data_IF_975530167164
#
_entry.id   IF_975530167164
#
_cell.length_a   1.000
_cell.length_b   1.000
_cell.length_c   1.000
_cell.angle_alpha   90.00
_cell.angle_beta   90.00
_cell.angle_gamma   90.00
#
_symmetry.space_group_name_H-M   'P 1'
#
loop_
_entity.id
_entity.type
_entity.pdbx_description
1 polymer ?
#
# COMPACT_ATOMS: atom_id res chain seq x y z
N UNK A 1 -3.25 -16.28 -25.46
CA UNK A 1 -2.48 -14.96 -24.12
C UNK A 1 -3.63 -14.59 -22.75
N UNK A 2 -3.39 -15.06 -22.06
CA UNK A 2 -4.38 -14.96 -20.89
C UNK A 2 -3.87 -13.96 -19.93
N UNK A 3 -4.34 -12.53 -19.86
CA UNK A 3 -4.22 -11.66 -19.03
C UNK A 3 -4.27 -12.12 -17.50
N UNK A 4 -3.49 -10.99 -16.41
CA UNK A 4 -3.89 -11.11 -15.17
C UNK A 4 -4.82 -10.18 -14.99
N UNK A 5 -5.77 -10.40 -14.18
CA UNK A 5 -6.70 -9.31 -13.87
C UNK A 5 -6.53 -8.88 -12.14
N UNK A 6 -6.74 -7.77 -12.01
CA UNK A 6 -6.77 -7.35 -10.46
C UNK A 6 -7.48 -6.08 -9.59
N UNK A 7 -8.03 -6.32 -8.64
CA UNK A 7 -9.30 -5.81 -8.18
C UNK A 7 -8.13 -4.67 -7.00
N UNK A 8 -8.78 -3.37 -6.52
CA UNK A 8 -8.19 -3.29 -5.29
C UNK A 8 -9.26 -1.68 -4.91
N UNK A 9 -9.32 -1.67 -3.53
CA UNK A 9 -10.22 -0.59 -2.61
C UNK A 9 -9.31 0.88 -2.92
N UNK A 10 -9.35 1.98 -3.16
CA UNK A 10 -8.93 3.27 -2.47
C UNK A 10 -9.41 3.67 -1.29
N UNK A 11 -9.08 4.14 -0.12
CA UNK A 11 -9.36 4.54 0.75
C UNK A 11 -8.94 6.38 1.12
N UNK A 12 -9.93 7.49 0.88
CA UNK A 12 -9.71 8.61 1.03
C UNK A 12 -10.52 9.51 2.06
N UNK A 13 -9.55 10.30 2.70
CA UNK A 13 -10.37 11.29 3.80
C UNK A 13 -10.98 12.08 3.09
N UNK A 14 -12.30 12.77 3.79
CA UNK A 14 -12.91 13.64 3.33
C UNK A 14 -12.17 14.97 2.67
N UNK A 15 -10.76 15.46 3.31
CA UNK A 15 -9.91 16.38 2.54
C UNK A 15 -9.31 15.47 1.25
N UNK A 16 -9.70 14.56 1.00
CA UNK A 16 -8.95 14.33 -0.17
C UNK A 16 -7.55 13.32 -0.34
N UNK A 17 -7.00 12.96 1.14
CA UNK A 17 -6.04 12.41 0.90
C UNK A 17 -5.91 11.08 0.80
N UNK A 18 -5.81 10.18 0.19
CA UNK A 18 -5.24 8.77 0.31
C UNK A 18 -4.86 8.29 1.73
N UNK A 19 -5.65 7.47 2.28
CA UNK A 19 -5.18 7.13 3.26
C UNK A 19 -4.97 5.51 3.18
N UNK A 20 -5.29 4.75 2.61
CA UNK A 20 -5.03 3.72 1.81
C UNK A 20 -5.58 3.02 1.05
N UNK A 21 -4.55 2.31 -0.21
CA UNK A 21 -5.04 0.93 -0.92
C UNK A 21 -4.96 -0.29 -0.02
N UNK A 22 -6.16 -0.78 -0.82
CA UNK A 22 -6.20 -2.38 -0.01
C UNK A 22 -6.83 -3.39 -1.12
N UNK A 23 -5.70 -4.55 -1.50
CA UNK A 23 -6.20 -5.60 -2.30
C UNK A 23 -6.33 -6.94 -1.92
N UNK A 24 -7.14 -7.54 -1.93
CA UNK A 24 -7.08 -9.14 -1.48
C UNK A 24 -6.60 -10.07 -3.31
N UNK A 25 -6.05 -9.38 -4.15
CA UNK A 25 -5.64 -10.17 -5.31
C UNK A 25 -4.13 -10.37 -5.12
N UNK A 26 -2.73 -9.50 -4.25
CA UNK A 26 -1.74 -9.49 -4.50
C UNK A 26 -1.21 -11.38 -3.49
N UNK A 27 -0.20 -11.74 -4.32
CA UNK A 27 -0.03 -13.03 -3.98
C UNK A 27 1.37 -13.09 -2.80
N UNK A 28 1.58 -13.05 -1.35
CA UNK A 28 2.57 -13.23 -0.83
C UNK A 28 3.48 -14.22 -1.36
N UNK A 29 4.99 -14.10 -1.61
CA UNK A 29 5.60 -15.42 -1.76
C UNK A 29 6.37 -15.57 -0.31
N UNK A 30 6.40 -16.53 0.10
CA UNK A 30 6.99 -17.20 0.92
C UNK A 30 8.54 -17.56 1.02
N UNK A 31 10.01 -17.79 1.91
CA UNK A 31 11.00 -18.24 1.51
C UNK A 31 10.74 -19.39 1.05
N UNK A 32 10.31 -20.11 0.60
CA UNK A 32 9.88 -21.57 0.57
C UNK A 32 9.64 -21.35 -0.97
N UNK A 33 9.30 -20.14 -1.61
CA UNK A 33 8.30 -20.28 -2.75
C UNK A 33 7.09 -20.67 -2.77
N UNK A 34 6.41 -20.61 -1.41
CA UNK A 34 4.70 -20.87 -1.39
C UNK A 34 4.36 -19.61 -1.42
N UNK A 35 2.84 -19.51 -2.65
CA UNK A 35 2.28 -18.00 -2.19
C UNK A 35 1.07 -18.40 -1.56
N UNK A 36 0.97 -17.12 -0.93
CA UNK A 36 -0.58 -17.19 -0.15
C UNK A 36 -1.42 -15.82 -0.32
N UNK A 37 -2.73 -16.07 -0.93
CA UNK A 37 -3.66 -14.78 -1.19
C UNK A 37 -3.65 -14.71 0.23
N UNK A 38 -3.48 -13.24 0.83
CA UNK A 38 -3.50 -12.59 1.86
C UNK A 38 -3.66 -11.32 1.46
N UNK A 39 -4.31 -10.30 2.14
CA UNK A 39 -5.14 -9.08 2.34
C UNK A 39 -3.85 -8.03 2.50
N UNK A 40 -3.34 -7.27 1.79
CA UNK A 40 -2.36 -6.33 1.85
C UNK A 40 -2.67 -5.24 1.56
N UNK A 41 -2.38 -3.98 2.12
CA UNK A 41 -2.69 -2.61 3.05
C UNK A 41 -1.19 -1.70 2.40
N UNK A 42 -1.52 -1.32 1.42
CA UNK A 42 -0.54 0.34 1.23
C UNK A 42 -1.34 1.53 2.50
N UNK A 43 -0.46 1.74 3.00
CA UNK A 43 -1.02 2.91 3.75
C UNK A 43 -0.06 4.24 4.13
N UNK A 44 -0.66 5.28 3.57
CA UNK A 44 -0.04 6.66 3.14
C UNK A 44 -0.50 7.42 4.46
N UNK A 45 -0.01 8.61 5.14
CA UNK A 45 0.45 8.69 6.08
C UNK A 45 1.49 10.29 6.21
N UNK A 46 1.05 11.82 7.15
CA UNK A 46 1.99 12.62 7.18
C UNK A 46 2.12 13.42 6.20
N UNK A 47 1.14 13.69 5.06
CA UNK A 47 0.78 14.42 4.47
C UNK A 47 1.65 16.40 4.35
N UNK A 48 2.38 15.82 3.67
CA UNK A 48 3.40 17.82 3.55
C UNK A 48 2.57 18.47 2.14
N UNK A 49 3.03 19.46 2.08
CA UNK A 49 2.86 20.46 0.61
C UNK A 49 4.21 20.36 -0.47
N UNK A 50 4.26 19.99 -0.98
CA UNK A 50 5.66 20.31 -2.00
C UNK A 50 4.92 20.65 -3.68
N UNK A 51 5.05 21.92 -3.48
CA UNK A 51 4.88 22.51 -5.13
C UNK A 51 3.56 22.81 -5.21
N UNK A 52 2.66 22.61 -4.00
CA UNK A 52 1.38 23.23 -4.11
C UNK A 52 0.35 21.79 -4.44
N UNK A 53 1.24 20.73 -4.28
CA UNK A 53 0.59 19.40 -4.51
C UNK A 53 0.72 18.73 -2.62
N UNK A 54 -0.64 18.13 -2.35
CA UNK A 54 -0.32 17.62 -0.89
C UNK A 54 -0.44 16.14 -1.25
N UNK A 55 1.26 15.86 -0.62
CA UNK A 55 1.77 14.42 -0.78
C UNK A 55 1.88 13.63 0.44
N UNK A 56 1.85 12.18 0.73
CA UNK A 56 2.73 11.50 1.47
C UNK A 56 4.01 11.68 2.02
N UNK A 57 4.03 11.76 2.98
CA UNK A 57 5.49 11.51 4.05
C UNK A 57 5.76 10.22 4.40
N UNK A 58 4.87 9.73 4.78
CA UNK A 58 4.92 8.36 5.17
C UNK A 58 4.07 7.18 4.33
N UNK A 59 4.88 5.99 4.39
CA UNK A 59 4.54 4.89 3.55
C UNK A 59 4.27 3.52 4.07
N UNK A 60 3.29 3.03 4.51
CA UNK A 60 3.42 1.65 5.25
C UNK A 60 2.73 0.55 3.94
N UNK A 61 3.98 -0.87 3.98
CA UNK A 61 3.24 -1.75 3.45
C UNK A 61 3.03 -2.87 4.44
N UNK A 62 1.87 -3.94 4.49
CA UNK A 62 1.55 -4.97 5.32
C UNK A 62 0.69 -5.89 4.83
N UNK A 63 1.06 -6.85 5.25
CA UNK A 63 0.62 -8.60 5.31
C UNK A 63 -0.63 -8.55 5.87
N UNK A 64 -1.75 -8.99 5.71
CA UNK A 64 -2.72 -8.94 6.92
C UNK A 64 -2.91 -10.61 7.19
N UNK A 65 -1.78 -11.46 7.88
CA UNK A 65 -1.98 -12.54 8.14
C UNK A 65 -2.87 -13.03 9.36
N UNK A 66 -3.72 -14.67 9.37
CA UNK A 66 -4.81 -14.40 10.22
C UNK A 66 -3.70 -14.78 11.82
N UNK A 67 -2.72 -14.88 11.88
CA UNK A 67 -1.78 -15.03 12.88
C UNK A 67 -1.20 -13.67 13.61
N UNK A 68 -1.29 -12.24 12.32
CA UNK A 68 -0.97 -11.60 12.76
C UNK A 68 -0.52 -10.42 11.30
N UNK A 69 -0.47 -8.87 11.57
CA UNK A 69 0.32 -8.66 10.58
C UNK A 69 1.73 -8.14 10.49
N UNK A 70 2.10 -8.35 9.40
CA UNK A 70 3.64 -8.15 8.88
C UNK A 70 4.04 -6.81 8.04
N UNK A 71 4.17 -5.77 8.53
CA UNK A 71 4.52 -5.00 7.64
C UNK A 71 5.98 -4.75 7.58
N UNK A 72 6.60 -5.10 6.38
CA UNK A 72 7.51 -5.49 5.68
C UNK A 72 8.38 -3.81 5.37
N UNK A 73 7.58 -2.89 4.91
CA UNK A 73 8.14 -1.60 4.62
C UNK A 73 7.49 -0.63 5.36
N UNK A 74 8.08 0.38 6.57
CA UNK A 74 7.85 1.23 7.36
C UNK A 74 8.84 2.73 7.07
N UNK A 75 8.24 3.11 5.93
CA UNK A 75 9.17 4.50 5.37
C UNK A 75 8.31 5.64 6.04
N UNK A 76 9.53 6.85 6.15
CA UNK A 76 9.20 8.00 6.57
C UNK A 76 10.01 8.80 5.72
N UNK A 77 9.57 10.38 5.60
CA UNK A 77 10.15 11.31 4.91
C UNK A 77 10.40 11.10 3.77
N UNK A 78 9.22 10.02 2.76
CA UNK A 78 9.64 9.60 1.60
C UNK A 78 9.46 10.82 0.63
N UNK A 79 9.96 10.61 -0.51
CA UNK A 79 10.45 11.58 -1.49
C UNK A 79 9.34 11.05 -2.35
N UNK A 80 8.02 11.57 -2.92
CA UNK A 80 7.81 11.51 -4.46
C UNK A 80 7.92 12.03 -5.31
N UNK A 81 8.40 11.49 -6.51
CA UNK A 81 8.82 12.06 -7.76
C UNK A 81 7.97 11.52 -8.87
N UNK A 82 7.68 13.13 -9.57
CA UNK A 82 6.60 13.17 -10.92
C UNK A 82 7.36 13.72 -12.16
N UNK A 83 6.84 13.23 -13.21
CA UNK A 83 7.98 13.74 -14.43
C UNK A 83 6.89 14.69 -14.93
#
# INVERSE_FOLDING_TARGET
AFGMEGSGVFTFAETGEMLSFTTDDRMAAGFDGSLQKVRWTAACSDYRSVEGLSVPSTLKATWHYPEGDLTYFDGKDVKISYL
#
